data_IF_471460500212
#
_entry.id   IF_471460500212
#
_cell.length_a   1.000
_cell.length_b   1.000
_cell.length_c   1.000
_cell.angle_alpha   90.00
_cell.angle_beta   90.00
_cell.angle_gamma   90.00
#
_symmetry.space_group_name_H-M   'P 1'
#
loop_
_entity.id
_entity.type
_entity.pdbx_description
1 polymer ?
#
# COMPACT_ATOMS: atom_id res chain seq x y z
N UNK A 1 -0.90 -21.62 2.54
CA UNK A 1 -1.38 -20.17 1.51
C UNK A 1 -2.24 -19.04 2.08
N UNK A 2 -1.33 -17.96 1.85
CA UNK A 2 -2.15 -16.67 2.21
C UNK A 2 -3.45 -16.63 1.32
N UNK A 3 -4.36 -15.78 1.64
CA UNK A 3 -5.56 -16.03 1.16
C UNK A 3 -5.75 -14.91 0.06
N UNK A 4 -4.55 -14.47 -0.30
CA UNK A 4 -4.40 -13.26 -1.40
C UNK A 4 -5.69 -13.24 -2.56
N UNK A 5 -6.37 -11.95 -2.08
CA UNK A 5 -7.85 -12.05 -3.57
C UNK A 5 -7.05 -10.65 -3.95
N UNK A 6 -6.77 -10.33 -4.89
CA UNK A 6 -6.58 -8.88 -5.57
C UNK A 6 -7.95 -7.72 -5.59
N UNK A 7 -8.68 -8.80 -6.48
CA UNK A 7 -10.13 -8.24 -6.75
C UNK A 7 -10.90 -7.53 -5.48
N UNK A 8 -11.06 -8.99 -3.64
CA UNK A 8 -11.95 -8.51 -2.78
C UNK A 8 -10.76 -7.42 -2.34
N UNK A 9 -9.42 -7.20 -2.34
CA UNK A 9 -8.26 -6.17 -1.48
C UNK A 9 -8.81 -5.25 -2.21
N UNK A 10 -9.16 -5.13 -3.58
CA UNK A 10 -8.77 -3.59 -4.02
C UNK A 10 -10.50 -3.33 -3.86
N UNK A 11 -11.65 -4.35 -3.35
CA UNK A 11 -13.17 -3.73 -2.60
C UNK A 11 -12.80 -2.45 -1.59
N UNK A 12 -11.51 -3.56 -0.56
CA UNK A 12 -11.02 -2.86 0.90
C UNK A 12 -10.82 -1.46 0.25
N UNK A 13 -10.05 -1.74 -0.66
CA UNK A 13 -9.48 -0.20 -1.15
C UNK A 13 -10.41 1.12 -1.26
N UNK A 14 -10.85 0.44 -2.06
CA UNK A 14 -11.56 1.31 -2.24
C UNK A 14 -13.27 2.07 -1.07
N UNK A 15 -13.24 1.00 -0.41
CA UNK A 15 -13.84 1.83 1.17
C UNK A 15 -12.97 2.56 1.63
N UNK A 16 -11.88 1.92 1.85
CA UNK A 16 -10.92 2.89 2.62
C UNK A 16 -10.60 4.24 2.54
N UNK A 17 -10.67 4.42 1.07
CA UNK A 17 -10.43 5.35 0.38
C UNK A 17 -11.75 6.51 0.47
N UNK A 18 -12.61 6.07 0.35
CA UNK A 18 -14.16 6.52 0.70
C UNK A 18 -13.85 6.93 2.28
N UNK A 19 -13.27 6.24 3.55
CA UNK A 19 -13.15 6.89 4.44
C UNK A 19 -12.42 7.93 4.50
N UNK A 20 -11.04 7.77 4.13
CA UNK A 20 -10.42 8.84 4.32
C UNK A 20 -10.71 10.15 3.18
N UNK A 21 -11.62 10.05 2.63
CA UNK A 21 -12.02 11.42 1.38
C UNK A 21 -12.85 12.01 3.34
N UNK A 22 -14.11 11.31 3.52
CA UNK A 22 -14.61 11.85 4.79
C UNK A 22 -13.95 12.56 5.73
N UNK A 23 -12.82 11.71 6.17
CA UNK A 23 -12.37 12.49 7.14
C UNK A 23 -11.41 13.71 6.60
N UNK A 24 -10.82 14.24 5.33
CA UNK A 24 -10.79 14.84 4.62
C UNK A 24 -11.75 16.50 4.90
N UNK A 25 -12.87 15.38 4.77
CA UNK A 25 -13.99 17.01 4.35
C UNK A 25 -14.30 17.35 6.24
N UNK A 26 -14.20 16.54 6.72
CA UNK A 26 -14.54 16.68 8.23
C UNK A 26 -13.42 17.47 8.80
N UNK A 27 -12.19 17.30 8.44
CA UNK A 27 -11.05 18.01 9.17
C UNK A 27 -10.95 19.60 8.78
N UNK A 28 -10.77 20.43 10.05
CA UNK A 28 -11.18 21.94 10.28
C UNK A 28 -9.69 22.27 10.03
N UNK A 29 -8.58 21.54 10.24
CA UNK A 29 -7.22 22.34 9.93
C UNK A 29 -6.26 21.97 8.70
N UNK A 30 -5.57 22.61 8.03
CA UNK A 30 -4.69 22.85 6.91
C UNK A 30 -4.26 21.60 6.63
N UNK A 31 -2.90 21.25 7.99
CA UNK A 31 -2.39 19.76 8.25
C UNK A 31 -3.00 18.79 7.59
N UNK A 32 -3.92 18.47 8.63
CA UNK A 32 -5.22 17.71 8.54
C UNK A 32 -6.13 17.40 7.27
N UNK A 33 -6.46 18.40 6.57
CA UNK A 33 -6.92 18.31 5.06
C UNK A 33 -5.56 18.00 4.49
N UNK A 34 -4.30 17.76 4.24
CA UNK A 34 -2.95 17.84 3.40
C UNK A 34 -2.82 16.07 3.53
N UNK A 35 -2.57 15.83 5.16
CA UNK A 35 -2.45 14.64 5.55
C UNK A 35 -3.15 13.61 4.61
N UNK A 36 -5.00 13.73 4.83
CA UNK A 36 -5.27 12.83 4.10
C UNK A 36 -5.80 12.94 2.83
N UNK A 37 -5.11 13.96 1.93
CA UNK A 37 -5.10 14.49 0.69
C UNK A 37 -3.84 13.23 0.38
N UNK A 38 -2.99 13.13 1.06
CA UNK A 38 -1.55 12.39 0.55
C UNK A 38 -1.78 11.07 0.67
N UNK A 39 -2.50 10.59 1.59
CA UNK A 39 -3.36 9.79 2.63
C UNK A 39 -4.38 8.78 1.01
N UNK A 40 -5.12 9.86 0.52
CA UNK A 40 -6.09 9.34 -0.46
C UNK A 40 -4.93 8.95 -1.59
N UNK A 41 -4.02 10.02 -2.40
CA UNK A 41 -3.02 9.80 -3.76
C UNK A 41 -2.67 8.57 -3.58
N UNK A 42 -2.29 7.96 -2.13
CA UNK A 42 -1.37 6.57 -1.72
C UNK A 42 -2.14 6.03 -2.06
N UNK A 43 -3.81 5.99 -1.45
CA UNK A 43 -4.74 4.79 -1.80
C UNK A 43 -5.46 4.62 -3.23
N UNK A 44 -5.05 5.68 -4.04
CA UNK A 44 -5.46 5.85 -5.58
C UNK A 44 -4.52 5.18 -5.86
N UNK A 45 -3.23 4.86 -5.73
CA UNK A 45 -1.81 4.59 -6.78
C UNK A 45 -2.30 2.81 -6.07
N UNK A 46 -2.29 2.84 -4.88
CA UNK A 46 -2.94 1.12 -4.31
C UNK A 46 -3.78 0.56 -4.87
N UNK A 47 -4.82 1.39 -5.46
CA UNK A 47 -5.66 0.94 -6.41
C UNK A 47 -5.67 0.89 -7.78
N UNK A 48 -4.81 1.28 -8.38
CA UNK A 48 -4.29 1.35 -9.28
C UNK A 48 -2.89 0.21 -10.02
N UNK A 49 -2.21 0.17 -8.87
CA UNK A 49 -1.54 -0.99 -8.68
C UNK A 49 -2.38 -2.50 -8.86
N UNK A 50 -3.96 -2.72 -7.78
CA UNK A 50 -4.37 -3.85 -7.72
C UNK A 50 -5.00 -4.13 -8.57
N UNK A 51 -5.35 -3.02 -9.64
CA UNK A 51 -6.54 -3.36 -11.16
C UNK A 51 -5.39 -3.59 -12.59
N UNK A 52 -4.10 -3.51 -12.42
CA UNK A 52 -3.00 -4.15 -13.01
C UNK A 52 -2.68 -5.78 -12.22
N UNK A 53 -3.11 -6.24 -11.00
CA UNK A 53 -2.54 -7.05 -10.41
C UNK A 53 -3.68 -8.20 -10.60
N UNK A 54 -4.94 -7.61 -10.43
CA UNK A 54 -6.06 -8.49 -11.31
C UNK A 54 -6.01 -8.95 -12.39
N UNK A 55 -5.31 -7.97 -13.78
CA UNK A 55 -5.08 -8.96 -14.86
C UNK A 55 -4.27 -9.69 -15.03
N UNK A 56 -2.79 -9.75 -13.98
CA UNK A 56 -1.79 -10.77 -13.70
C UNK A 56 -2.69 -11.91 -13.04
N UNK A 57 -3.01 -11.50 -11.89
CA UNK A 57 -3.86 -12.82 -11.23
C UNK A 57 -4.79 -13.95 -12.67
N UNK A 58 -5.42 -13.03 -12.99
CA UNK A 58 -6.44 -13.66 -14.19
C UNK A 58 -5.55 -14.21 -15.42
N UNK A 59 -4.37 -13.65 -15.71
CA UNK A 59 -4.29 -14.56 -16.68
C UNK A 59 -3.43 -15.60 -16.32
N UNK A 60 -2.52 -15.64 -14.77
CA UNK A 60 -1.66 -16.95 -13.97
C UNK A 60 -2.86 -17.90 -14.10
N UNK A 61 -3.95 -17.44 -13.25
CA UNK A 61 -5.01 -18.44 -13.29
C UNK A 61 -5.49 -19.16 -14.43
N UNK A 62 -5.68 -18.74 -15.07
CA UNK A 62 -5.63 -19.36 -16.23
C UNK A 62 -5.08 -20.53 -16.59
N UNK A 63 -3.69 -19.94 -17.18
CA UNK A 63 -2.53 -21.12 -17.16
C UNK A 63 -2.88 -22.21 -16.16
N UNK A 64 -2.53 -21.62 -15.05
CA UNK A 64 -2.53 -22.37 -13.58
C UNK A 64 -3.46 -23.53 -14.00
N UNK A 65 -4.96 -23.63 -14.66
CA UNK A 65 -5.61 -24.72 -15.15
C UNK A 65 -5.39 -25.44 -16.03
N UNK A 66 -4.35 -24.52 -16.95
CA UNK A 66 -4.54 -25.55 -17.85
C UNK A 66 -2.56 -26.59 -18.12
N UNK A 67 -2.21 -26.42 -17.12
CA UNK A 67 -0.75 -26.86 -17.42
C UNK A 67 -0.35 -26.67 -15.81
N UNK A 68 0.52 -27.67 -15.87
CA UNK A 68 1.53 -28.29 -14.27
C UNK A 68 2.69 -27.30 -14.33
N UNK A 69 3.25 -26.35 -16.02
CA UNK A 69 4.03 -25.27 -15.44
C UNK A 69 3.33 -23.94 -15.48
N UNK A 70 1.99 -23.46 -15.64
CA UNK A 70 1.52 -22.72 -15.15
C UNK A 70 1.03 -23.06 -13.91
N UNK A 71 0.63 -24.08 -12.92
CA UNK A 71 0.43 -24.15 -11.65
C UNK A 71 1.99 -23.81 -11.15
N UNK A 72 2.71 -24.52 -11.90
CA UNK A 72 4.63 -23.40 -11.06
C UNK A 72 4.48 -22.23 -11.38
N UNK A 73 4.37 -21.46 -12.39
CA UNK A 73 4.01 -20.18 -12.51
C UNK A 73 3.36 -19.49 -11.86
N UNK A 74 1.76 -19.62 -11.26
CA UNK A 74 1.40 -19.47 -10.45
C UNK A 74 1.67 -19.53 -8.91
N UNK A 75 2.33 -20.44 -8.39
CA UNK A 75 3.15 -20.71 -7.23
C UNK A 75 3.97 -19.42 -7.10
N UNK A 76 4.94 -19.42 -8.16
CA UNK A 76 5.77 -18.45 -8.19
C UNK A 76 5.31 -16.75 -8.00
N UNK A 77 4.36 -16.53 -9.01
CA UNK A 77 3.88 -15.09 -8.54
C UNK A 77 3.25 -15.16 -6.89
N UNK A 78 3.18 -16.47 -6.28
CA UNK A 78 1.99 -16.63 -5.32
C UNK A 78 3.08 -16.48 -4.20
N UNK A 79 4.43 -16.91 -4.03
CA UNK A 79 5.60 -16.32 -3.01
C UNK A 79 5.45 -14.67 -2.44
N UNK A 80 5.30 -14.19 -3.82
CA UNK A 80 5.31 -12.44 -3.07
C UNK A 80 4.78 -11.66 -4.75
N UNK A 81 3.94 -11.70 -4.34
CA UNK A 81 2.84 -10.91 -5.44
C UNK A 81 3.58 -9.34 -5.91
N UNK A 82 3.60 -9.16 -6.72
CA UNK A 82 3.82 -7.54 -7.31
C UNK A 82 3.32 -6.22 -6.12
N UNK A 83 2.53 -6.52 -5.99
CA UNK A 83 1.17 -6.01 -4.65
C UNK A 83 1.82 -5.72 -3.60
N UNK A 84 2.18 -7.13 -2.92
CA UNK A 84 2.97 -7.65 -2.02
C UNK A 84 4.59 -6.80 -1.97
N UNK A 85 5.10 -7.39 -2.88
CA UNK A 85 6.61 -6.44 -2.91
C UNK A 85 6.85 -4.87 -2.93
N UNK A 86 5.82 -4.65 -3.55
CA UNK A 86 5.37 -2.59 -3.19
C UNK A 86 5.09 -2.23 -2.45
N UNK A 87 4.25 -2.74 -1.59
CA UNK A 87 3.62 -2.08 -0.42
C UNK A 87 3.95 -2.65 1.00
N UNK A 88 4.82 -3.98 0.73
CA UNK A 88 4.77 -4.33 2.02
C UNK A 88 5.94 -5.01 2.55
N UNK A 89 6.49 -5.38 1.37
CA UNK A 89 8.33 -5.95 1.19
C UNK A 89 9.16 -4.91 2.13
N UNK A 90 8.95 -3.73 1.71
CA UNK A 90 9.90 -2.40 2.76
C UNK A 90 9.21 -1.64 3.58
N UNK A 91 8.44 -2.44 4.44
CA UNK A 91 8.10 -2.00 5.34
C UNK A 91 7.32 -0.77 5.24
N UNK A 92 7.33 0.35 6.39
CA UNK A 92 6.33 1.56 6.49
C UNK A 92 6.69 2.30 5.51
N UNK A 93 5.01 3.34 4.98
CA UNK A 93 5.07 3.79 4.24
C UNK A 93 4.19 4.98 4.73
N UNK A 94 5.37 6.19 4.44
CA UNK A 94 4.55 7.26 5.25
C UNK A 94 4.00 8.40 4.53
N UNK A 95 3.29 9.00 5.13
CA UNK A 95 1.74 9.62 4.27
C UNK A 95 2.13 10.84 4.31
N UNK A 96 3.52 11.39 4.85
CA UNK A 96 3.85 12.92 4.84
C UNK A 96 4.99 13.19 4.18
N UNK A 97 6.28 12.75 5.00
CA UNK A 97 7.82 12.62 3.93
C UNK A 97 7.90 11.90 3.54
N UNK A 98 8.42 11.66 2.67
CA UNK A 98 9.68 10.29 2.20
C UNK A 98 10.20 9.68 3.04
N UNK A 99 10.49 8.45 3.79
CA UNK A 99 11.01 7.49 4.72
C UNK A 99 12.28 7.08 4.04
N UNK A 100 12.04 6.35 2.79
CA UNK A 100 12.90 5.82 1.93
C UNK A 100 13.42 5.82 0.66
N UNK A 101 14.01 5.97 0.16
CA UNK A 101 15.02 6.61 -1.29
C UNK A 101 15.42 5.55 -2.04
N UNK A 102 15.18 5.94 -3.08
CA UNK A 102 15.92 4.74 -4.22
C UNK A 102 16.96 5.51 -4.26
N UNK A 103 18.17 4.95 -3.91
CA UNK A 103 19.56 5.51 -4.21
C UNK A 103 20.50 4.65 -5.02
N UNK A 104 20.72 5.66 -6.54
CA UNK A 104 21.87 4.88 -7.16
C UNK A 104 23.04 5.14 -6.60
N UNK A 105 24.53 4.59 -6.68
CA UNK A 105 25.61 4.32 -6.05
C UNK A 105 26.35 3.65 -7.10
N UNK A 106 27.23 4.47 -7.97
CA UNK A 106 27.72 3.82 -9.30
C UNK A 106 26.89 3.02 -10.10
N UNK A 107 27.22 1.45 -10.17
CA UNK A 107 26.70 1.34 -10.95
C UNK A 107 25.59 0.08 -9.72
N UNK A 108 25.37 0.51 -8.58
CA UNK A 108 24.27 -0.20 -7.99
C UNK A 108 23.28 0.35 -7.56
N UNK A 109 22.06 0.05 -7.44
CA UNK A 109 20.68 1.10 -6.51
C UNK A 109 20.10 -0.02 -5.53
N UNK A 110 20.07 0.90 -4.00
CA UNK A 110 19.70 0.05 -2.98
C UNK A 110 18.44 0.94 -2.72
N UNK A 111 17.16 0.94 -1.85
CA UNK A 111 16.48 1.09 -1.02
C UNK A 111 17.47 1.78 0.35
N UNK A 112 17.16 3.03 0.46
CA UNK A 112 18.35 3.57 2.01
C UNK A 112 16.91 4.23 2.79
N UNK A 113 17.08 3.68 3.69
CA UNK A 113 15.80 4.01 4.85
C UNK A 113 16.55 5.74 5.84
N UNK A 114 15.58 6.43 5.91
CA UNK A 114 16.27 7.25 6.32
C UNK A 114 15.85 7.87 7.54
N UNK A 115 16.41 8.32 8.58
CA UNK A 115 16.26 8.73 9.99
C UNK A 115 14.57 9.45 10.02
N UNK A 116 13.68 8.82 10.38
CA UNK A 116 12.41 10.01 10.64
C UNK A 116 11.87 9.97 12.29
N UNK A 117 11.15 11.09 12.13
CA UNK A 117 9.81 10.80 13.58
C UNK A 117 8.66 10.52 13.04
N UNK A 118 7.89 9.97 13.74
CA UNK A 118 6.71 9.86 14.06
C UNK A 118 6.01 11.10 14.61
N UNK A 119 4.53 11.32 13.85
CA UNK A 119 4.06 12.42 14.43
C UNK A 119 3.37 12.06 15.55
N UNK A 120 2.99 12.88 16.48
CA UNK A 120 2.19 12.53 17.70
C UNK A 120 0.84 12.26 17.61
N UNK A 121 0.47 10.68 17.86
CA UNK A 121 -0.95 10.47 17.95
C UNK A 121 -1.72 11.46 18.01
N UNK A 122 -1.50 12.56 19.31
CA UNK A 122 -2.31 13.81 19.60
C UNK A 122 -2.56 14.66 18.52
N UNK A 123 -1.53 14.68 17.41
CA UNK A 123 -2.08 15.83 16.34
C UNK A 123 -2.55 14.98 14.83
N UNK A 124 -2.99 14.11 15.17
CA UNK A 124 -3.58 13.38 14.15
C UNK A 124 -5.18 12.84 13.89
N UNK A 125 -5.75 13.44 15.02
CA UNK A 125 -6.98 12.92 15.32
C UNK A 125 -7.41 11.28 15.06
N UNK A 126 -8.45 11.08 14.34
CA UNK A 126 -8.63 10.29 13.84
C UNK A 126 -7.65 8.94 12.98
N UNK A 127 -7.02 9.91 12.41
CA UNK A 127 -6.20 9.01 11.18
C UNK A 127 -5.62 7.78 11.88
N UNK A 128 -5.15 7.79 12.83
CA UNK A 128 -4.47 6.22 13.61
C UNK A 128 -5.38 5.37 13.25
N UNK A 129 -6.43 5.54 13.66
CA UNK A 129 -7.45 4.17 13.73
C UNK A 129 -8.09 3.77 11.85
N UNK A 130 -7.65 5.04 11.14
CA UNK A 130 -7.47 4.50 9.75
C UNK A 130 -7.01 3.98 9.34
N UNK A 131 -5.95 4.35 9.51
CA UNK A 131 -4.37 3.68 9.35
C UNK A 131 -4.07 1.89 9.77
N UNK A 132 -4.35 1.94 11.36
CA UNK A 132 -4.71 0.81 11.44
C UNK A 132 -5.64 -0.26 10.59
N UNK A 133 -7.14 0.33 10.30
CA UNK A 133 -7.39 -0.27 9.67
C UNK A 133 -7.32 -0.80 8.03
N UNK A 134 -6.65 0.17 7.39
CA UNK A 134 -5.59 -0.08 6.39
C UNK A 134 -4.67 -1.50 6.45
N UNK A 135 -3.97 -1.07 7.74
CA UNK A 135 -3.06 -2.37 7.87
C UNK A 135 -3.58 -3.46 8.02
N UNK A 136 -5.43 -3.69 8.43
CA UNK A 136 -5.76 -4.87 9.40
C UNK A 136 -6.55 -5.37 7.88
N UNK A 137 -6.62 -4.83 6.95
CA UNK A 137 -7.34 -4.80 5.52
C UNK A 137 -6.14 -5.03 4.12
N UNK A 138 -5.37 -4.64 4.29
CA UNK A 138 -4.35 -4.44 3.28
C UNK A 138 -2.68 -5.51 3.60
N UNK A 139 -2.45 -5.01 5.09
CA UNK A 139 -1.14 -5.33 5.32
C UNK A 139 -0.47 -4.42 5.45
N UNK A 140 -0.58 -3.25 4.36
CA UNK A 140 0.18 -1.76 4.19
C UNK A 140 0.09 -1.59 5.67
N UNK A 141 1.46 -1.15 5.73
CA UNK A 141 1.46 0.13 7.17
C UNK A 141 1.57 1.23 6.90
N UNK A 142 1.27 2.27 6.84
CA UNK A 142 0.94 3.23 6.93
C UNK A 142 1.22 4.01 7.91
N UNK A 143 2.24 5.11 7.90
CA UNK A 143 2.60 6.13 9.28
C UNK A 143 2.72 7.71 8.55
N UNK A 144 2.65 8.24 9.71
CA UNK A 144 2.71 9.81 9.69
C UNK A 144 4.34 10.02 9.96
N UNK A 145 5.39 10.30 9.34
CA UNK A 145 6.42 10.59 9.46
C UNK A 145 6.77 11.83 8.69
N UNK A 146 8.12 12.29 9.51
CA UNK A 146 8.63 13.76 9.58
C UNK A 146 10.59 13.07 9.78
N UNK A 147 10.58 13.52 7.78
CA UNK A 147 12.96 13.15 8.04
C UNK A 147 13.31 14.80 8.15
#
# INVERSE_FOLDING_TARGET
MTDFNPIALLQSVKRLRHRALLGRDDSTTTFMRNLYGQLLDKLNLMAADLVDEIATFEELDHDRKASEAGESWFYFYYICTPFERRWIEHGPISVLDEITIFARIEDDACLIDLNYTEVPAAELGELPALLEAIRQKTRVTFIAARV
#
